data_IF_999529957234
#
_entry.id   IF_999529957234
#
_cell.length_a   1.000
_cell.length_b   1.000
_cell.length_c   1.000
_cell.angle_alpha   90.00
_cell.angle_beta   90.00
_cell.angle_gamma   90.00
#
_symmetry.space_group_name_H-M   'P 1'
#
loop_
_entity.id
_entity.type
_entity.pdbx_description
1 polymer ?
#
# COMPACT_ATOMS: atom_id res chain seq x y z
N UNK A 1 8.59 -35.55 19.16
CA UNK A 1 7.79 -34.44 17.93
C UNK A 1 7.39 -33.22 18.91
N UNK A 2 7.79 -32.22 18.85
CA UNK A 2 7.81 -31.25 19.79
C UNK A 2 6.69 -30.73 18.91
N UNK A 3 5.42 -30.21 19.69
CA UNK A 3 4.43 -29.39 18.41
C UNK A 3 5.21 -28.33 18.61
N UNK A 4 4.78 -27.48 17.76
CA UNK A 4 5.26 -25.96 17.81
C UNK A 4 4.50 -25.00 17.97
N UNK A 5 4.18 -24.62 18.78
CA UNK A 5 3.35 -23.82 20.03
C UNK A 5 3.10 -22.82 18.90
N UNK A 6 2.32 -22.04 18.17
CA UNK A 6 1.99 -21.19 17.47
C UNK A 6 1.57 -19.98 19.07
N UNK A 7 2.65 -19.40 19.53
CA UNK A 7 2.31 -18.03 20.05
C UNK A 7 1.59 -17.33 19.35
N UNK A 8 0.44 -17.31 19.87
CA UNK A 8 -0.56 -16.44 19.42
C UNK A 8 -0.28 -14.68 20.20
N UNK A 9 0.56 -14.12 19.41
CA UNK A 9 0.63 -12.80 20.23
C UNK A 9 -0.91 -12.30 20.82
N UNK A 10 -0.96 -11.61 21.88
CA UNK A 10 -2.32 -11.12 22.27
C UNK A 10 -1.64 -9.93 22.07
N UNK A 11 -2.48 -9.31 21.58
CA UNK A 11 -2.40 -7.47 21.23
C UNK A 11 -3.41 -7.16 22.16
N UNK A 12 -2.77 -7.24 23.59
CA UNK A 12 -3.64 -5.71 24.29
C UNK A 12 -2.70 -4.56 25.16
N UNK A 13 -3.10 -3.45 24.01
CA UNK A 13 -3.29 -2.32 24.36
C UNK A 13 -4.35 -1.57 23.90
N UNK A 14 -4.60 -0.57 24.60
CA UNK A 14 -5.73 0.32 24.38
C UNK A 14 -4.88 1.17 23.08
N UNK A 15 -5.23 1.83 22.25
CA UNK A 15 -4.41 2.92 21.39
C UNK A 15 -4.53 4.19 22.59
N UNK A 16 -2.57 3.63 22.34
CA UNK A 16 -1.66 4.99 22.60
C UNK A 16 -2.48 6.39 21.93
N UNK A 17 -2.58 7.21 22.29
CA UNK A 17 -2.91 8.56 22.17
C UNK A 17 -2.04 9.19 21.66
N UNK A 18 -0.91 9.27 23.38
CA UNK A 18 0.17 9.77 23.20
C UNK A 18 1.31 9.12 22.13
N UNK A 19 1.27 8.08 22.13
CA UNK A 19 2.08 7.75 21.22
C UNK A 19 1.85 7.63 19.32
N UNK A 20 0.85 7.67 19.20
CA UNK A 20 0.28 8.13 18.08
C UNK A 20 0.23 9.56 17.43
N UNK A 21 0.02 10.16 18.35
CA UNK A 21 0.34 12.37 18.29
C UNK A 21 2.02 12.05 18.44
N UNK A 22 2.47 11.48 18.95
CA UNK A 22 4.38 11.45 19.06
C UNK A 22 4.87 11.37 17.33
N UNK A 23 3.97 10.20 16.93
CA UNK A 23 4.50 9.74 15.60
C UNK A 23 4.17 10.65 14.66
N UNK A 24 2.46 11.20 14.57
CA UNK A 24 2.31 12.18 13.45
C UNK A 24 2.65 13.16 13.60
N UNK A 25 3.79 13.71 14.53
CA UNK A 25 4.53 15.25 14.35
C UNK A 25 5.48 14.58 13.93
N UNK A 26 6.53 13.74 14.46
CA UNK A 26 7.89 13.32 13.60
C UNK A 26 7.40 12.79 12.31
N UNK A 27 6.37 12.33 11.79
CA UNK A 27 5.55 11.89 10.82
C UNK A 27 5.72 13.27 9.23
N UNK A 28 5.57 14.28 9.95
CA UNK A 28 5.57 15.71 9.42
C UNK A 28 6.88 15.91 8.26
N UNK A 29 7.94 15.82 9.01
CA UNK A 29 8.85 16.15 8.14
C UNK A 29 9.92 14.84 7.70
N UNK A 30 8.94 13.84 7.91
CA UNK A 30 10.02 12.53 7.10
C UNK A 30 9.98 12.47 6.01
N UNK A 31 10.92 12.45 5.02
CA UNK A 31 10.94 12.30 3.96
C UNK A 31 11.49 10.73 3.27
N UNK A 32 10.92 9.89 2.50
CA UNK A 32 11.48 8.63 1.61
C UNK A 32 11.89 9.00 0.68
N UNK A 33 13.37 8.71 0.02
CA UNK A 33 13.90 9.02 -1.47
C UNK A 33 14.84 7.83 -2.39
N UNK A 34 13.72 7.62 -3.04
CA UNK A 34 14.52 6.55 -3.58
C UNK A 34 15.00 6.96 -5.15
N UNK A 35 16.08 6.18 -5.46
CA UNK A 35 16.61 6.10 -7.07
C UNK A 35 16.63 5.36 -7.02
N UNK A 36 16.39 4.90 -8.95
CA UNK A 36 16.98 3.68 -9.80
C UNK A 36 16.89 4.13 -11.51
N UNK A 37 17.48 3.65 -12.02
CA UNK A 37 17.34 3.12 -13.28
C UNK A 37 16.22 2.93 -13.69
N UNK A 38 15.42 3.38 -14.69
CA UNK A 38 14.61 2.75 -14.95
C UNK A 38 14.28 1.58 -16.49
N UNK A 39 15.17 0.57 -15.84
CA UNK A 39 15.24 -0.79 -16.71
C UNK A 39 14.32 -1.03 -17.40
N UNK A 40 14.35 -1.52 -18.77
CA UNK A 40 13.49 -1.80 -19.38
C UNK A 40 13.16 -3.52 -19.65
N UNK A 41 14.08 -3.86 -18.70
CA UNK A 41 13.90 -5.50 -18.14
C UNK A 41 12.45 -5.21 -17.29
N UNK A 42 12.96 -4.77 -16.36
CA UNK A 42 11.40 -4.62 -15.44
C UNK A 42 10.09 -3.99 -15.81
N UNK A 43 10.09 -3.40 -16.84
CA UNK A 43 9.02 -3.25 -17.93
C UNK A 43 8.66 -4.31 -18.64
N UNK A 44 9.77 -5.43 -18.91
CA UNK A 44 9.24 -6.82 -20.09
C UNK A 44 8.60 -7.10 -19.09
N UNK A 45 9.35 -7.47 -17.44
CA UNK A 45 8.24 -8.58 -16.70
C UNK A 45 7.33 -8.05 -16.39
N UNK A 46 6.68 -6.79 -16.50
CA UNK A 46 5.29 -5.94 -16.61
C UNK A 46 4.69 -6.74 -17.31
N UNK A 47 5.25 -6.59 -18.32
CA UNK A 47 4.04 -6.51 -19.71
C UNK A 47 4.20 -8.34 -19.89
N UNK A 48 5.22 -9.20 -19.62
CA UNK A 48 4.18 -10.33 -19.80
C UNK A 48 3.62 -10.88 -18.22
N UNK A 49 3.68 -10.50 -17.34
CA UNK A 49 2.55 -10.42 -16.23
C UNK A 49 1.12 -9.91 -16.09
N UNK A 50 1.17 -8.79 -16.81
CA UNK A 50 0.17 -7.87 -17.47
C UNK A 50 0.02 -7.20 -18.51
N UNK A 51 0.26 -8.18 -19.65
CA UNK A 51 -0.22 -8.31 -20.77
C UNK A 51 -1.19 -7.40 -21.90
N UNK A 52 -2.19 -6.26 -20.49
CA UNK A 52 -3.18 -5.32 -20.89
C UNK A 52 -2.94 -4.11 -20.77
N UNK A 53 -1.67 -3.85 -19.96
CA UNK A 53 -1.03 -2.63 -19.78
C UNK A 53 -0.54 -1.80 -20.38
N UNK A 54 0.19 -2.07 -21.70
CA UNK A 54 0.93 -1.56 -22.16
C UNK A 54 -0.10 -0.81 -23.34
N UNK A 55 -1.44 -1.41 -23.20
CA UNK A 55 -2.36 -0.31 -23.76
C UNK A 55 -2.79 -1.19 -25.13
N UNK A 56 -2.55 -1.63 -25.88
CA UNK A 56 -2.69 -2.58 -26.80
C UNK A 56 -2.78 -4.32 -26.76
N UNK A 57 -3.76 -4.84 -27.22
CA UNK A 57 -4.20 -5.82 -27.52
C UNK A 57 -3.29 -6.72 -28.44
N UNK A 58 -2.11 -6.02 -28.75
CA UNK A 58 -0.66 -6.47 -29.84
C UNK A 58 -0.09 -7.60 -29.46
N UNK A 59 0.86 -8.19 -30.40
CA UNK A 59 1.76 -8.67 -29.56
C UNK A 59 2.78 -8.07 -28.68
N UNK A 60 3.28 -9.21 -28.01
CA UNK A 60 4.46 -8.52 -26.61
C UNK A 60 5.61 -7.75 -27.97
N UNK A 61 6.10 -6.61 -27.14
CA UNK A 61 6.93 -5.90 -27.92
C UNK A 61 7.71 -5.17 -26.84
N UNK A 62 9.28 -5.78 -26.99
CA UNK A 62 9.91 -4.90 -25.53
C UNK A 62 10.55 -3.56 -25.69
N UNK A 63 9.93 -2.91 -24.52
CA UNK A 63 10.38 -1.84 -24.05
C UNK A 63 11.86 -1.37 -24.66
N UNK A 64 11.77 -0.10 -25.25
CA UNK A 64 13.30 0.30 -25.73
C UNK A 64 13.74 1.85 -24.77
N UNK A 65 14.70 1.68 -24.70
CA UNK A 65 15.36 2.69 -23.94
C UNK A 65 15.18 4.14 -24.33
N UNK A 66 14.62 5.25 -23.53
CA UNK A 66 14.63 6.83 -24.36
C UNK A 66 13.28 6.75 -24.40
N UNK A 67 12.27 5.74 -24.53
CA UNK A 67 10.91 5.59 -24.69
C UNK A 67 10.35 5.98 -23.39
N UNK A 68 9.25 6.64 -23.98
CA UNK A 68 8.03 7.30 -22.75
C UNK A 68 7.54 6.31 -21.99
N UNK A 69 7.90 6.24 -20.62
CA UNK A 69 7.25 4.86 -20.18
C UNK A 69 5.81 5.25 -19.64
N UNK A 70 4.75 3.97 -20.17
CA UNK A 70 3.24 4.14 -20.33
C UNK A 70 2.96 4.58 -18.50
N UNK A 71 1.59 5.43 -18.91
CA UNK A 71 0.69 5.24 -17.64
C UNK A 71 0.97 3.96 -16.61
N UNK A 72 1.28 4.80 -15.57
CA UNK A 72 1.02 3.55 -14.07
C UNK A 72 2.30 2.77 -14.16
N UNK A 73 2.83 2.40 -15.08
CA UNK A 73 3.85 1.61 -15.36
C UNK A 73 5.09 2.24 -14.10
N UNK A 74 5.03 3.04 -13.83
CA UNK A 74 6.28 3.59 -12.54
C UNK A 74 5.61 3.13 -10.96
N UNK A 75 5.06 2.35 -10.91
CA UNK A 75 4.07 1.70 -9.94
C UNK A 75 5.44 0.23 -9.72
N UNK A 76 5.91 -0.09 -10.73
CA UNK A 76 6.63 -1.24 -10.22
C UNK A 76 8.61 -0.91 -9.85
N UNK A 77 8.84 0.50 -10.27
CA UNK A 77 10.18 0.94 -9.66
C UNK A 77 10.32 1.73 -8.61
N UNK A 78 9.40 1.89 -7.50
CA UNK A 78 10.42 2.83 -6.76
C UNK A 78 9.15 2.29 -5.14
N UNK A 79 9.77 0.32 -5.39
CA UNK A 79 9.00 0.22 -4.00
C UNK A 79 10.44 0.19 -3.02
N UNK A 80 9.67 0.09 -1.90
CA UNK A 80 10.56 -0.19 -0.50
C UNK A 80 11.59 -1.69 -0.85
N UNK A 81 12.90 -1.28 -0.29
CA UNK A 81 13.97 -2.35 -0.18
C UNK A 81 14.43 -2.64 1.01
N UNK A 82 12.97 -2.73 1.86
CA UNK A 82 13.16 -3.30 3.42
C UNK A 82 13.14 -4.69 3.38
N UNK A 83 14.47 -5.16 4.15
CA UNK A 83 14.53 -6.74 4.14
C UNK A 83 13.58 -7.15 4.88
N UNK A 84 13.27 -8.32 4.57
CA UNK A 84 11.64 -8.84 5.42
C UNK A 84 11.87 -9.24 6.77
N UNK A 85 13.23 -9.25 7.32
CA UNK A 85 12.90 -9.19 9.23
C UNK A 85 12.47 -8.03 9.62
N UNK A 86 12.44 -7.14 8.94
CA UNK A 86 12.21 -5.69 9.08
C UNK A 86 11.17 -4.83 9.02
N UNK A 87 9.95 -5.98 7.68
CA UNK A 87 8.58 -5.69 7.68
C UNK A 87 7.59 -5.73 9.11
N UNK A 88 6.67 -5.05 8.46
CA UNK A 88 5.38 -5.32 10.00
C UNK A 88 5.03 -6.65 9.49
N UNK A 89 4.16 -7.28 10.71
CA UNK A 89 3.29 -8.54 10.50
C UNK A 89 2.53 -8.37 9.44
N UNK A 90 2.36 -7.58 8.76
CA UNK A 90 1.54 -7.94 7.22
C UNK A 90 2.34 -7.50 6.24
N UNK A 91 3.71 -8.09 6.65
CA UNK A 91 4.67 -7.74 5.15
C UNK A 91 4.75 -6.35 4.75
N UNK A 92 3.98 -5.36 5.35
CA UNK A 92 4.45 -3.71 4.74
C UNK A 92 5.83 -3.42 5.35
N UNK A 93 6.11 -2.37 4.76
CA UNK A 93 7.59 -1.55 5.37
C UNK A 93 6.53 -0.12 6.23
N UNK A 94 7.35 0.00 7.54
CA UNK A 94 7.37 0.08 8.54
C UNK A 94 6.87 1.99 8.67
N UNK A 95 7.82 3.01 7.54
CA UNK A 95 8.13 4.24 7.49
C UNK A 95 7.34 4.87 7.45
N UNK A 96 6.01 4.68 6.89
CA UNK A 96 4.84 5.84 6.98
C UNK A 96 3.65 5.01 7.93
N UNK A 97 3.75 3.85 8.76
CA UNK A 97 2.83 3.28 9.13
C UNK A 97 2.83 3.90 10.75
N UNK A 98 1.36 3.99 10.48
CA UNK A 98 0.79 4.25 12.77
C UNK A 98 1.42 3.01 13.31
N UNK A 99 1.76 3.91 14.88
CA UNK A 99 2.62 2.77 15.79
C UNK A 99 1.43 1.26 16.39
N UNK A 100 1.79 0.49 17.05
CA UNK A 100 0.83 -0.42 17.45
C UNK A 100 -0.26 0.43 18.48
N UNK A 101 -1.92 0.17 18.01
CA UNK A 101 -2.32 -1.03 17.32
C UNK A 101 -3.02 -1.07 16.08
N UNK A 102 -2.33 0.04 15.22
CA UNK A 102 -2.90 0.46 13.68
C UNK A 102 -1.90 -0.48 12.95
N UNK A 103 -2.47 -1.61 12.97
CA UNK A 103 -1.18 -2.83 12.22
C UNK A 103 -2.12 -3.50 10.89
N UNK A 104 -3.31 -2.93 10.88
CA UNK A 104 -4.14 -4.08 9.71
C UNK A 104 -4.55 -2.46 8.77
N UNK A 105 -3.59 -2.29 7.47
CA UNK A 105 -3.34 -1.49 5.76
C UNK A 105 -4.73 -1.63 5.31
N UNK A 106 -5.07 -0.73 4.58
CA UNK A 106 -6.30 -0.89 3.21
C UNK A 106 -5.95 0.73 2.71
N UNK A 107 -5.87 -0.27 1.09
CA UNK A 107 -5.83 1.34 0.50
C UNK A 107 -7.19 1.79 0.37
N UNK A 108 -7.57 3.29 0.79
CA UNK A 108 -8.68 4.10 0.89
C UNK A 108 -8.69 4.89 -0.20
N UNK A 109 -7.44 4.99 -1.44
CA UNK A 109 -7.89 6.05 -2.65
C UNK A 109 -6.46 6.41 -2.81
N UNK A 110 -6.70 7.23 -3.82
CA UNK A 110 -5.77 8.05 -4.34
C UNK A 110 -5.72 8.83 -5.93
N UNK A 111 -4.51 9.56 -6.24
CA UNK A 111 -4.67 10.26 -7.51
C UNK A 111 -3.26 10.57 -8.22
N UNK A 112 -3.44 10.50 -9.37
CA UNK A 112 -2.09 10.19 -10.21
C UNK A 112 -2.15 11.13 -11.38
N UNK A 113 -0.95 12.20 -11.38
CA UNK A 113 -1.14 13.33 -12.45
C UNK A 113 0.61 13.13 -12.98
N UNK A 114 0.09 12.53 -14.80
CA UNK A 114 1.34 12.65 -15.25
C UNK A 114 1.57 14.37 -16.04
N UNK A 115 2.39 15.03 -15.48
CA UNK A 115 2.55 15.86 -16.38
C UNK A 115 3.83 15.90 -17.50
N UNK A 116 4.58 14.90 -17.45
CA UNK A 116 5.52 14.74 -18.70
C UNK A 116 5.79 13.42 -17.74
N UNK A 117 6.50 12.46 -19.15
CA UNK A 117 6.99 10.91 -19.37
C UNK A 117 8.02 11.28 -18.20
N UNK A 118 7.90 9.90 -17.33
CA UNK A 118 9.21 8.96 -17.47
C UNK A 118 10.14 8.67 -18.18
N UNK A 119 11.26 8.51 -18.70
CA UNK A 119 11.92 7.86 -19.39
C UNK A 119 12.56 6.56 -19.23
N UNK A 120 12.42 5.35 -19.92
CA UNK A 120 12.55 4.20 -20.12
C UNK A 120 14.63 4.12 -20.06
N UNK A 121 15.40 3.51 -19.30
CA UNK A 121 16.69 3.64 -19.32
C UNK A 121 17.14 4.97 -18.66
N UNK A 122 16.73 5.92 -18.40
CA UNK A 122 17.07 6.93 -17.47
C UNK A 122 17.04 6.76 -15.88
N UNK A 123 17.90 7.47 -15.26
CA UNK A 123 17.69 7.52 -14.27
C UNK A 123 16.99 8.68 -13.21
N UNK A 124 16.00 8.16 -12.38
CA UNK A 124 14.99 9.17 -12.09
C UNK A 124 14.83 8.64 -10.33
N UNK A 125 14.14 9.94 -9.79
CA UNK A 125 14.04 10.22 -8.50
C UNK A 125 12.35 9.95 -8.14
N UNK A 126 12.04 9.33 -6.71
CA UNK A 126 10.76 9.02 -5.67
C UNK A 126 11.38 9.88 -4.81
N UNK A 127 10.49 10.91 -4.07
CA UNK A 127 10.16 11.64 -3.19
C UNK A 127 9.53 10.90 -2.67
N UNK A 128 8.95 10.46 -1.58
CA UNK A 128 7.43 10.29 -0.79
C UNK A 128 7.64 11.24 0.90
N UNK A 129 6.69 11.75 0.69
CA UNK A 129 6.18 12.45 2.28
C UNK A 129 4.55 12.51 2.35
N UNK A 130 4.57 12.73 3.80
CA UNK A 130 3.13 12.82 4.19
C UNK A 130 2.29 14.21 4.06
N UNK A 131 1.61 13.94 3.60
CA UNK A 131 0.68 15.09 3.27
C UNK A 131 -0.53 15.67 4.32
N UNK A 132 -0.75 14.89 4.99
CA UNK A 132 -1.56 14.47 5.75
C UNK A 132 -1.60 13.65 7.02
N UNK A 133 -2.79 13.28 8.15
CA UNK A 133 -2.85 12.46 8.74
C UNK A 133 -4.18 12.76 9.70
N UNK A 134 -5.39 12.48 9.75
CA UNK A 134 -6.45 12.20 10.26
C UNK A 134 -6.73 10.73 11.27
N UNK A 135 -7.01 11.40 12.60
CA UNK A 135 -7.87 10.47 13.51
C UNK A 135 -9.54 10.64 13.25
N UNK A 136 -9.64 9.36 12.98
CA UNK A 136 -11.36 8.95 13.01
C UNK A 136 -12.13 8.04 13.93
N UNK A 137 -12.90 8.11 13.90
CA UNK A 137 -13.77 6.55 15.00
C UNK A 137 -13.16 6.60 16.49
N UNK A 138 -12.03 7.39 17.06
CA UNK A 138 -11.46 6.86 18.65
C UNK A 138 -12.84 7.37 19.84
N UNK A 139 -13.50 7.83 19.26
CA UNK A 139 -14.70 8.53 20.01
C UNK A 139 -15.76 6.91 20.65
N UNK A 140 -16.01 6.29 18.97
CA UNK A 140 -16.88 6.00 18.93
C UNK A 140 -16.70 3.88 19.75
N UNK A 141 -14.76 4.05 19.87
CA UNK A 141 -14.63 2.75 19.87
C UNK A 141 -14.22 1.96 18.58
N UNK A 142 -13.93 2.28 17.79
CA UNK A 142 -13.18 2.01 16.45
C UNK A 142 -12.87 2.96 15.57
N UNK A 143 -11.63 3.18 16.31
CA UNK A 143 -10.28 4.01 15.65
C UNK A 143 -9.52 3.50 14.49
N UNK A 144 -9.45 4.62 13.35
CA UNK A 144 -8.66 4.51 11.97
C UNK A 144 -7.73 5.64 12.20
N UNK A 145 -6.98 5.59 11.42
CA UNK A 145 -6.08 6.52 11.06
C UNK A 145 -5.73 6.04 9.52
N UNK A 146 -6.03 7.55 8.74
CA UNK A 146 -6.13 7.86 7.54
C UNK A 146 -4.34 8.75 7.54
N UNK A 147 -3.67 7.60 6.49
CA UNK A 147 -2.37 8.66 6.28
C UNK A 147 -2.31 9.28 4.87
N UNK A 148 -2.66 10.38 4.40
CA UNK A 148 -2.00 10.90 3.07
C UNK A 148 -0.50 10.75 2.35
N UNK A 149 -0.17 10.60 1.77
CA UNK A 149 1.17 10.78 1.48
C UNK A 149 1.03 10.76 -0.32
N UNK A 150 2.04 11.97 -0.18
CA UNK A 150 2.40 12.42 -1.62
C UNK A 150 3.37 12.13 -2.38
N UNK A 151 3.83 11.50 -3.38
CA UNK A 151 5.01 11.00 -3.96
C UNK A 151 5.38 11.70 -5.20
N UNK A 152 6.34 12.47 -5.55
CA UNK A 152 6.57 12.62 -6.29
C UNK A 152 7.74 12.46 -7.11
N UNK A 153 7.93 12.37 -8.87
CA UNK A 153 8.40 11.71 -9.15
C UNK A 153 9.60 11.64 -10.28
N UNK A 154 10.26 12.46 -10.20
CA UNK A 154 11.60 13.69 -11.44
C UNK A 154 12.42 12.54 -12.36
N UNK A 155 12.50 12.88 -13.42
CA UNK A 155 13.98 11.91 -14.52
C UNK A 155 15.08 12.92 -13.36
N UNK A 156 16.03 12.53 -13.65
CA UNK A 156 17.50 13.24 -13.37
C UNK A 156 17.56 14.41 -13.98
N UNK A 157 17.77 15.52 -13.36
CA UNK A 157 17.87 16.76 -13.93
C UNK A 157 16.79 17.84 -14.13
N UNK A 158 15.71 16.88 -14.19
CA UNK A 158 14.17 17.61 -13.67
C UNK A 158 14.08 18.60 -12.69
N UNK A 159 14.08 19.93 -12.74
CA UNK A 159 13.37 20.98 -11.84
C UNK A 159 11.58 20.24 -10.91
N UNK A 160 10.91 20.06 -12.07
CA UNK A 160 9.59 19.79 -11.93
C UNK A 160 9.24 18.41 -11.73
N UNK A 161 8.23 17.60 -10.96
CA UNK A 161 8.01 15.92 -11.19
C UNK A 161 7.47 16.19 -12.45
N UNK A 162 7.58 14.42 -12.84
CA UNK A 162 7.41 14.13 -14.38
C UNK A 162 5.72 13.48 -13.79
N UNK A 163 5.61 13.07 -13.05
CA UNK A 163 4.57 12.04 -12.16
C UNK A 163 4.19 12.63 -10.35
N UNK A 164 3.52 13.20 -10.04
CA UNK A 164 3.16 13.39 -9.14
C UNK A 164 1.60 12.32 -8.45
N UNK A 165 2.04 11.56 -7.58
CA UNK A 165 1.10 10.61 -7.19
C UNK A 165 0.79 10.93 -6.17
N UNK A 166 -0.38 11.20 -5.66
CA UNK A 166 -1.35 11.00 -3.88
C UNK A 166 -1.98 9.50 -3.53
N UNK A 167 -1.68 8.98 -2.24
CA UNK A 167 -1.95 7.56 -1.80
C UNK A 167 -2.94 7.92 -0.36
N UNK A 168 -3.95 7.43 -0.40
CA UNK A 168 -4.82 7.23 0.80
C UNK A 168 -4.52 6.17 1.69
N UNK A 169 -3.64 5.17 2.40
CA UNK A 169 -3.96 4.64 3.42
C UNK A 169 -5.18 4.79 4.48
N UNK A 170 -5.30 3.71 4.73
CA UNK A 170 -6.57 3.51 6.34
C UNK A 170 -5.99 2.82 7.40
N UNK A 171 -5.22 2.49 8.26
CA UNK A 171 -4.72 1.94 9.10
C UNK A 171 -5.76 1.60 10.66
N UNK A 172 -6.25 0.58 10.48
CA UNK A 172 -7.51 -0.27 11.64
C UNK A 172 -6.76 -0.75 12.63
N UNK A 173 -6.82 -0.48 13.62
CA UNK A 173 -6.80 -1.05 15.19
C UNK A 173 -6.93 -2.62 15.06
N UNK A 174 -6.25 -3.32 15.24
CA UNK A 174 -6.17 -4.99 15.52
C UNK A 174 -7.28 -5.03 16.90
N UNK A 175 -8.06 -6.04 16.82
CA UNK A 175 -9.30 -6.35 17.66
C UNK A 175 -10.40 -5.27 18.29
N UNK A 176 -10.33 -4.51 17.69
CA UNK A 176 -11.51 -3.02 17.70
C UNK A 176 -12.36 -2.95 16.67
N UNK A 177 -12.20 -3.37 15.35
CA UNK A 177 -12.82 -3.23 14.16
C UNK A 177 -13.50 -4.35 13.57
N UNK A 178 -14.45 -5.19 15.00
CA UNK A 178 -14.72 -6.55 14.49
C UNK A 178 -16.15 -6.29 13.81
N UNK A 179 -16.32 -6.26 12.80
CA UNK A 179 -17.43 -6.36 11.67
C UNK A 179 -18.38 -7.61 12.68
N UNK A 180 -19.62 -7.36 13.54
CA UNK A 180 -20.34 -8.39 13.44
C UNK A 180 -20.79 -9.32 12.62
N UNK A 181 -20.20 -10.66 11.95
CA UNK A 181 -20.82 -11.12 10.96
C UNK A 181 -22.21 -11.22 10.80
N UNK A 182 -22.87 -10.25 10.09
CA UNK A 182 -24.71 -10.48 10.41
C UNK A 182 -24.74 -12.03 10.02
N UNK A 183 -25.34 -12.67 11.05
CA UNK A 183 -25.74 -14.22 10.70
C UNK A 183 -27.20 -13.71 9.80
N UNK A 184 -27.29 -13.67 8.67
CA UNK A 184 -28.44 -13.60 8.04
C UNK A 184 -28.35 -14.35 6.33
N UNK A 185 -29.39 -15.42 6.93
CA UNK A 185 -29.89 -16.70 5.78
C UNK A 185 -29.64 -17.48 4.96
N UNK A 186 -28.21 -17.81 5.49
CA UNK A 186 -27.88 -19.45 5.02
C UNK A 186 -27.93 -20.68 6.01
N UNK A 187 -28.50 -20.43 7.32
CA UNK A 187 -28.50 -21.57 7.86
C UNK A 187 -29.86 -22.25 8.13
N UNK A 188 -30.95 -21.30 7.04
CA UNK A 188 -32.30 -22.18 7.09
C UNK A 188 -32.20 -22.77 5.79
N UNK A 189 -31.68 -22.86 4.62
CA UNK A 189 -31.64 -23.96 3.84
C UNK A 189 -30.80 -25.16 3.70
N UNK A 190 -29.86 -24.90 4.34
CA UNK A 190 -29.05 -26.41 5.03
C UNK A 190 -30.51 -27.37 5.29
N UNK A 191 -31.23 -26.69 6.86
CA UNK A 191 -32.18 -27.75 7.40
C UNK A 191 -33.40 -28.12 6.90
N UNK A 192 -33.24 -27.09 5.98
CA UNK A 192 -34.68 -28.06 5.00
C UNK A 192 -34.71 -29.10 4.17
N UNK A 193 -33.12 -28.94 3.19
CA UNK A 193 -32.41 -29.98 2.38
C UNK A 193 -32.34 -31.64 3.16
N UNK A 194 -31.75 -31.07 4.51
CA UNK A 194 -31.79 -32.41 5.26
C UNK A 194 -33.15 -33.07 6.23
N UNK A 195 -34.25 -32.49 5.88
CA UNK A 195 -35.53 -33.43 6.09
C UNK A 195 -36.38 -33.79 4.55
N UNK A 196 -35.80 -33.55 4.08
CA UNK A 196 -36.52 -33.94 2.64
C UNK A 196 -35.73 -35.69 2.70
N UNK A 197 -34.90 -36.16 2.78
CA UNK A 197 -34.13 -37.29 2.64
C UNK A 197 -34.29 -38.56 3.97
N UNK A 198 -34.99 -38.48 4.73
CA UNK A 198 -35.73 -39.49 5.28
C UNK A 198 -37.46 -39.62 5.36
#
# INVERSE_FOLDING_TARGET
>A
MAARQLLGRTYSTAPSTEALDRWIKAAADKRLKYSATLHPDHLSDLYVTLPTRDGTRKPYVPPSEGTPMGYGHHLVFFHPRTPERDLRPDGTDADFCPPEPFIRRMWAGGRMEWRKPLLIGAKATSVTTIDSVEKKGFEKGAPMVFVQQKIDMRNEGDEQPAVTEERTHVYLALGLNQRKFRNGAYSKQLALEQRSLY
#
